data_IF_262339084324
#
_entry.id   IF_262339084324
#
_cell.length_a   1.000
_cell.length_b   1.000
_cell.length_c   1.000
_cell.angle_alpha   90.00
_cell.angle_beta   90.00
_cell.angle_gamma   90.00
#
_symmetry.space_group_name_H-M   'P 1'
#
loop_
_entity.id
_entity.type
_entity.pdbx_description
1 polymer ?
#
# COMPACT_ATOMS: atom_id res chain seq x y z
N UNK A 1 5.74 -34.02 -15.72
CA UNK A 1 5.43 -33.12 -16.28
C UNK A 1 3.53 -33.86 -16.79
N UNK A 2 2.51 -32.50 -16.09
CA UNK A 2 1.41 -32.83 -16.95
C UNK A 2 0.98 -32.39 -18.27
N UNK A 3 0.05 -33.13 -18.57
CA UNK A 3 -0.29 -32.95 -19.99
C UNK A 3 -1.26 -31.91 -20.36
N UNK A 4 -1.54 -30.98 -21.56
CA UNK A 4 -2.37 -30.40 -22.43
C UNK A 4 -2.71 -28.83 -20.75
N UNK A 5 -3.57 -28.87 -21.00
CA UNK A 5 -4.57 -27.81 -20.17
C UNK A 5 -4.01 -27.80 -18.38
N UNK A 6 -3.57 -28.55 -17.81
CA UNK A 6 -3.60 -28.83 -16.67
C UNK A 6 -2.71 -28.34 -16.27
N UNK A 7 -0.73 -28.33 -16.87
CA UNK A 7 0.04 -27.95 -16.99
C UNK A 7 -0.02 -26.46 -17.27
N UNK A 8 -0.41 -25.97 -18.39
CA UNK A 8 -0.61 -24.75 -18.82
C UNK A 8 -1.40 -23.96 -17.26
N UNK A 9 -2.43 -23.88 -16.85
CA UNK A 9 -2.92 -24.05 -15.46
C UNK A 9 -2.02 -23.74 -14.10
N UNK A 10 -1.00 -24.84 -13.87
CA UNK A 10 -0.12 -24.89 -13.23
C UNK A 10 1.23 -23.49 -13.21
N UNK A 11 1.01 -23.81 -14.61
CA UNK A 11 2.36 -22.30 -15.05
C UNK A 11 1.79 -21.04 -14.93
N UNK A 12 0.37 -20.80 -15.62
CA UNK A 12 0.02 -19.64 -14.57
C UNK A 12 -0.55 -18.94 -13.59
N UNK A 13 -0.64 -20.01 -12.87
CA UNK A 13 -0.73 -19.96 -11.26
C UNK A 13 0.64 -19.95 -10.81
N UNK A 14 1.59 -20.57 -10.97
CA UNK A 14 3.72 -19.99 -10.92
C UNK A 14 3.51 -18.34 -11.11
N UNK A 15 2.92 -18.25 -11.93
CA UNK A 15 3.74 -16.62 -12.19
C UNK A 15 3.04 -15.97 -11.24
N UNK A 16 2.22 -16.08 -10.43
CA UNK A 16 1.51 -15.24 -9.11
C UNK A 16 2.66 -14.80 -8.35
N UNK A 17 2.70 -13.93 -7.57
CA UNK A 17 3.33 -13.87 -6.36
C UNK A 17 3.07 -14.51 -5.36
N UNK A 18 4.67 -15.30 -4.84
CA UNK A 18 4.14 -16.17 -3.60
C UNK A 18 3.61 -17.83 -3.79
N UNK A 19 3.09 -17.58 -5.17
CA UNK A 19 3.34 -18.63 -5.70
C UNK A 19 4.19 -20.22 -6.44
N UNK A 20 4.71 -20.45 -5.61
CA UNK A 20 5.59 -21.69 -6.23
C UNK A 20 5.41 -23.04 -6.79
N UNK A 21 5.91 -23.55 -7.68
CA UNK A 21 5.34 -24.89 -8.54
C UNK A 21 4.30 -25.89 -8.00
N UNK A 22 5.08 -25.93 -6.75
CA UNK A 22 4.01 -27.25 -5.96
C UNK A 22 3.17 -26.31 -4.95
N UNK A 23 3.09 -25.09 -5.19
CA UNK A 23 1.45 -24.79 -5.06
C UNK A 23 0.43 -24.59 -5.80
N UNK A 24 1.28 -23.90 -6.88
CA UNK A 24 0.21 -24.17 -8.08
C UNK A 24 -0.11 -25.37 -8.32
N UNK A 25 0.28 -26.36 -8.36
CA UNK A 25 0.00 -27.57 -8.78
C UNK A 25 -0.88 -28.06 -7.40
N UNK A 26 -0.76 -27.93 -6.39
CA UNK A 26 -2.08 -28.04 -5.44
C UNK A 26 -2.97 -27.41 -5.56
N UNK A 27 -3.16 -25.70 -6.30
CA UNK A 27 -4.35 -24.99 -6.49
C UNK A 27 -5.05 -25.86 -7.80
N UNK A 28 -4.39 -26.11 -8.91
CA UNK A 28 -4.62 -26.60 -9.59
C UNK A 28 -5.67 -28.06 -9.60
N UNK A 29 -4.93 -28.61 -8.98
CA UNK A 29 -5.64 -30.14 -8.42
C UNK A 29 -6.58 -30.26 -7.70
N UNK A 30 -6.88 -29.19 -6.38
CA UNK A 30 -8.18 -28.70 -5.53
C UNK A 30 -9.00 -28.71 -6.66
N UNK A 31 -8.63 -28.04 -7.69
CA UNK A 31 -9.89 -27.36 -8.73
C UNK A 31 -10.32 -28.66 -9.30
N UNK A 32 -9.44 -29.16 -9.73
CA UNK A 32 -10.15 -30.24 -10.22
C UNK A 32 -10.96 -31.38 -9.68
N UNK A 33 -10.52 -31.79 -8.74
CA UNK A 33 -10.92 -32.36 -7.23
C UNK A 33 -11.52 -32.22 -6.48
N UNK A 34 -12.41 -30.93 -6.75
CA UNK A 34 -12.98 -30.48 -5.92
C UNK A 34 -14.65 -30.07 -6.35
N UNK A 35 -15.56 -31.21 -6.32
CA UNK A 35 -17.09 -30.43 -7.36
C UNK A 35 -17.64 -29.52 -7.15
N UNK A 36 -17.48 -28.82 -5.50
CA UNK A 36 -17.92 -27.94 -5.22
C UNK A 36 -17.35 -26.46 -5.69
N UNK A 37 -16.17 -26.58 -5.90
CA UNK A 37 -15.34 -25.36 -6.38
C UNK A 37 -16.37 -25.12 -7.73
N UNK A 38 -16.77 -23.93 -7.47
CA UNK A 38 -17.54 -22.77 -8.52
C UNK A 38 -16.00 -22.52 -9.69
N UNK A 39 -15.46 -22.59 -10.46
CA UNK A 39 -14.81 -22.45 -11.62
C UNK A 39 -15.10 -21.14 -11.85
N UNK A 40 -16.81 -21.16 -12.50
CA UNK A 40 -17.52 -19.67 -13.51
C UNK A 40 -16.93 -18.97 -12.41
N UNK A 41 -17.26 -19.07 -11.13
CA UNK A 41 -17.39 -17.87 -10.63
C UNK A 41 -15.98 -16.69 -10.25
N UNK A 42 -15.12 -17.88 -10.12
CA UNK A 42 -13.88 -17.21 -10.07
C UNK A 42 -13.40 -16.69 -11.33
N UNK A 43 -14.08 -17.51 -12.62
CA UNK A 43 -13.53 -17.10 -13.67
C UNK A 43 -13.97 -15.38 -14.11
N UNK A 44 -14.80 -15.60 -13.47
CA UNK A 44 -15.83 -14.08 -13.74
C UNK A 44 -15.44 -13.14 -13.10
N UNK A 45 -14.66 -13.26 -11.53
CA UNK A 45 -14.73 -12.39 -10.77
C UNK A 45 -12.87 -12.05 -11.05
N UNK A 46 -11.89 -12.39 -12.04
CA UNK A 46 -10.89 -12.12 -12.14
C UNK A 46 -11.21 -11.41 -13.34
N UNK A 47 -11.96 -11.42 -13.98
CA UNK A 47 -12.45 -10.20 -15.52
C UNK A 47 -12.86 -9.03 -15.10
N UNK A 48 -14.46 -9.64 -13.94
CA UNK A 48 -14.59 -8.13 -13.77
C UNK A 48 -13.82 -7.49 -12.78
N UNK A 49 -12.99 -8.18 -11.81
CA UNK A 49 -11.80 -6.84 -11.24
C UNK A 49 -10.83 -6.19 -11.96
N UNK A 50 -10.77 -6.79 -12.75
CA UNK A 50 -9.57 -6.16 -14.10
C UNK A 50 -10.77 -5.01 -14.98
N UNK A 51 -11.95 -5.23 -14.97
CA UNK A 51 -12.61 -4.52 -16.07
C UNK A 51 -13.47 -3.04 -15.37
N UNK A 52 -13.75 -3.50 -13.64
CA UNK A 52 -14.42 -2.68 -13.09
C UNK A 52 -13.42 -2.04 -12.11
N UNK A 53 -12.52 -2.54 -11.59
CA UNK A 53 -11.48 -1.52 -10.67
C UNK A 53 -10.66 -0.51 -10.81
N UNK A 54 -10.43 0.34 -10.67
CA UNK A 54 -10.08 1.78 -10.95
C UNK A 54 -8.96 2.13 -10.08
N UNK A 55 -8.49 3.40 -9.77
CA UNK A 55 -7.64 3.91 -9.06
C UNK A 55 -8.25 5.62 -8.58
N UNK A 56 -8.83 5.70 -7.97
CA UNK A 56 -9.41 6.84 -7.28
C UNK A 56 -8.81 8.12 -7.99
N UNK A 57 -9.39 9.30 -8.48
CA UNK A 57 -8.87 10.34 -9.35
C UNK A 57 -8.13 10.89 -8.52
N UNK A 58 -8.55 11.22 -6.47
CA UNK A 58 -7.79 12.09 -6.08
C UNK A 58 -6.93 11.50 -5.42
N UNK A 59 -7.02 10.41 -4.65
CA UNK A 59 -6.04 9.66 -3.97
C UNK A 59 -5.19 8.37 -4.31
N UNK A 60 -5.80 7.82 -5.90
CA UNK A 60 -4.82 6.59 -6.04
C UNK A 60 -5.47 5.67 -5.49
N UNK A 61 -6.28 5.48 -4.12
CA UNK A 61 -6.90 4.56 -3.23
C UNK A 61 -7.80 3.41 -4.78
N UNK A 62 -7.45 2.44 -4.44
CA UNK A 62 -8.34 1.20 -5.29
C UNK A 62 -10.31 1.90 -4.89
N UNK A 63 -10.31 1.44 -5.87
CA UNK A 63 -12.45 1.89 -6.16
C UNK A 63 -12.79 1.41 -7.25
N UNK A 64 -14.51 0.96 -7.25
CA UNK A 64 -15.21 0.85 -8.42
C UNK A 64 -15.95 1.89 -9.27
N UNK A 65 -15.52 3.34 -8.72
CA UNK A 65 -15.84 4.37 -8.87
C UNK A 65 -14.64 5.46 -8.92
N UNK A 66 -14.88 6.60 -9.67
CA UNK A 66 -14.16 7.13 -9.80
C UNK A 66 -13.29 8.53 -8.41
N UNK A 67 -14.40 8.02 -7.90
CA UNK A 67 -13.45 8.83 -6.08
C UNK A 67 -14.07 7.38 -4.98
N UNK A 68 -12.84 7.03 -4.17
CA UNK A 68 -13.42 6.10 -3.51
C UNK A 68 -14.32 6.13 -2.21
N UNK A 69 -14.39 5.05 -1.61
CA UNK A 69 -15.36 5.55 -0.48
C UNK A 69 -14.77 6.38 0.53
N UNK A 70 -13.09 6.41 0.90
CA UNK A 70 -12.89 7.31 2.20
C UNK A 70 -13.21 8.94 1.59
N UNK A 71 -12.81 8.99 0.26
CA UNK A 71 -12.46 10.53 -0.37
C UNK A 71 -14.21 10.68 -0.27
N UNK A 72 -15.04 10.03 -0.21
CA UNK A 72 -16.54 10.32 -0.63
C UNK A 72 -17.45 10.71 1.10
N UNK A 73 -16.48 10.00 1.78
CA UNK A 73 -16.88 9.84 3.42
C UNK A 73 -16.92 11.42 3.67
N UNK A 74 -18.04 12.40 4.03
CA UNK A 74 -18.41 13.94 4.71
C UNK A 74 -17.47 13.52 6.59
N UNK A 75 -17.43 12.32 7.41
CA UNK A 75 -16.96 12.33 8.18
C UNK A 75 -15.51 12.67 8.62
N UNK A 76 -14.61 12.22 7.28
CA UNK A 76 -13.23 12.08 7.09
C UNK A 76 -12.70 13.72 7.14
N UNK A 77 -11.76 13.85 8.13
CA UNK A 77 -10.94 15.03 8.43
C UNK A 77 -10.11 15.32 7.15
N UNK A 78 -10.50 16.48 6.11
CA UNK A 78 -10.15 16.70 4.86
C UNK A 78 -8.46 17.52 5.25
N UNK A 79 -8.46 17.79 6.36
CA UNK A 79 -6.99 18.74 6.57
C UNK A 79 -6.23 18.00 7.41
N UNK A 80 -6.14 16.32 6.67
CA UNK A 80 -5.02 15.28 7.09
C UNK A 80 -4.89 14.49 6.09
N UNK A 81 -3.67 14.66 5.28
CA UNK A 81 -3.54 13.49 4.65
C UNK A 81 -2.40 12.63 5.00
N UNK A 82 -2.58 11.03 4.77
CA UNK A 82 -1.72 9.83 5.12
C UNK A 82 -1.23 9.13 3.73
N UNK A 83 -0.03 9.80 3.70
CA UNK A 83 0.74 9.25 2.37
C UNK A 83 1.45 8.09 2.55
N UNK A 84 0.48 6.63 1.66
CA UNK A 84 1.25 6.11 1.64
C UNK A 84 1.76 5.74 0.12
N UNK A 85 2.60 4.39 0.23
CA UNK A 85 3.25 3.43 -1.26
C UNK A 85 2.18 2.60 -2.36
N UNK A 86 1.25 1.76 -1.42
CA UNK A 86 0.16 1.19 -2.11
C UNK A 86 -0.98 1.29 -1.59
N UNK A 87 -1.91 0.75 -2.13
CA UNK A 87 -3.45 0.51 -2.05
C UNK A 87 -3.47 -0.21 -0.72
N UNK A 88 -2.99 -0.89 -0.66
CA UNK A 88 -2.70 -2.13 0.48
C UNK A 88 -2.42 -1.72 1.77
N UNK A 89 -1.66 -0.42 1.77
CA UNK A 89 -0.86 0.09 2.83
C UNK A 89 -2.32 0.72 3.61
N UNK A 90 -3.45 1.28 2.73
CA UNK A 90 -4.68 2.35 3.19
C UNK A 90 -5.46 1.42 3.82
N UNK A 91 -5.56 -0.26 3.45
CA UNK A 91 -6.46 -1.04 4.17
C UNK A 91 -5.34 -1.74 5.44
N UNK A 92 -3.94 -1.46 5.71
CA UNK A 92 -3.72 -1.74 6.54
C UNK A 92 -3.64 -0.29 7.89
N UNK A 93 -3.84 0.74 7.21
CA UNK A 93 -4.21 1.56 8.46
C UNK A 93 -5.80 1.60 9.03
N UNK A 94 -6.62 1.13 8.20
CA UNK A 94 -7.87 1.95 7.89
C UNK A 94 -8.40 0.49 9.38
N UNK A 95 -7.07 -0.54 9.10
CA UNK A 95 -7.93 -1.78 10.26
C UNK A 95 -7.59 -1.04 11.76
N UNK A 96 -7.01 -0.39 11.90
CA UNK A 96 -6.51 -0.02 13.44
C UNK A 96 -7.83 0.78 13.65
N UNK A 97 -8.67 1.72 13.12
CA UNK A 97 -9.64 2.89 13.11
C UNK A 97 -9.22 3.88 13.90
N UNK A 98 -7.84 3.85 14.27
CA UNK A 98 -7.14 5.34 14.78
C UNK A 98 -7.28 6.61 13.75
N UNK A 99 -7.40 6.22 12.64
CA UNK A 99 -7.15 7.24 11.38
C UNK A 99 -8.29 7.72 10.70
N UNK A 100 -8.63 8.81 11.01
CA UNK A 100 -10.03 9.63 10.76
C UNK A 100 -9.88 10.39 9.31
N UNK A 101 -8.41 10.54 8.47
CA UNK A 101 -7.92 11.78 7.83
C UNK A 101 -8.20 11.14 6.44
N UNK A 102 -7.93 11.81 5.16
CA UNK A 102 -7.78 10.87 3.66
C UNK A 102 -6.26 10.22 3.85
N UNK A 103 -6.23 9.82 2.80
CA UNK A 103 -5.15 8.90 1.90
C UNK A 103 -4.52 9.56 0.91
N UNK A 104 -3.19 9.40 0.56
CA UNK A 104 -2.83 9.65 -0.80
C UNK A 104 -2.00 8.27 -1.06
N UNK A 105 -2.22 7.39 -2.44
CA UNK A 105 -1.56 6.36 -2.70
C UNK A 105 -0.64 7.04 -3.98
N UNK A 106 1.02 7.00 -3.35
CA UNK A 106 1.96 7.19 -4.41
C UNK A 106 1.75 6.26 -5.93
N UNK A 107 1.71 4.81 -5.32
CA UNK A 107 1.54 4.24 -6.86
C UNK A 107 3.11 3.37 -6.80
N UNK A 108 3.67 2.74 -5.36
CA UNK A 108 5.27 2.74 -5.10
C UNK A 108 6.01 3.61 -3.99
N UNK A 109 7.16 3.72 -4.07
CA UNK A 109 8.55 4.19 -3.47
C UNK A 109 9.31 4.42 -4.43
N UNK A 110 10.31 5.86 -4.37
CA UNK A 110 11.41 5.89 -5.18
C UNK A 110 12.74 5.08 -5.33
N UNK A 111 12.75 4.61 -6.30
CA UNK A 111 13.99 3.38 -6.44
C UNK A 111 15.02 3.19 -7.79
N UNK A 112 16.02 3.91 -7.16
CA UNK A 112 17.34 4.02 -7.99
C UNK A 112 17.44 2.82 -9.14
N UNK A 113 17.65 1.56 -8.07
CA UNK A 113 18.16 0.22 -8.50
C UNK A 113 16.73 0.17 -9.65
N UNK A 114 15.51 0.21 -9.16
CA UNK A 114 14.56 0.10 -10.24
C UNK A 114 14.15 1.22 -11.69
N UNK A 115 14.82 1.84 -11.38
CA UNK A 115 14.11 3.01 -12.05
C UNK A 115 13.51 4.11 -12.31
N UNK A 116 12.93 3.80 -10.85
CA UNK A 116 11.78 4.71 -10.56
C UNK A 116 12.14 5.90 -10.17
N UNK A 117 11.54 7.08 -11.02
CA UNK A 117 12.06 8.62 -10.14
C UNK A 117 10.51 8.81 -9.49
N UNK A 118 10.82 10.17 -9.08
CA UNK A 118 9.55 10.81 -8.58
C UNK A 118 8.67 11.06 -9.43
N UNK A 119 8.87 11.10 -10.92
CA UNK A 119 7.78 11.43 -11.62
C UNK A 119 6.84 10.34 -12.36
N UNK A 120 7.53 9.37 -11.64
CA UNK A 120 6.82 7.90 -12.01
C UNK A 120 5.81 7.40 -11.54
N UNK A 121 5.76 8.44 -9.75
CA UNK A 121 4.60 8.37 -8.37
C UNK A 121 3.72 9.36 -8.81
N UNK A 122 3.38 9.42 -8.19
CA UNK A 122 1.72 10.26 -7.63
C UNK A 122 1.99 11.42 -6.91
N UNK A 123 3.30 12.23 -6.74
CA UNK A 123 4.05 13.13 -6.74
C UNK A 123 2.97 14.20 -6.83
N UNK A 124 3.00 14.86 -8.26
CA UNK A 124 2.34 16.34 -8.63
C UNK A 124 0.97 15.81 -8.25
N UNK A 125 0.21 15.01 -8.57
CA UNK A 125 -0.97 14.75 -8.06
C UNK A 125 -1.40 15.42 -6.21
N UNK A 126 -0.89 14.34 -5.26
CA UNK A 126 -0.61 14.98 -4.21
C UNK A 126 -0.18 16.71 -4.23
N UNK A 127 1.22 17.11 -4.49
CA UNK A 127 1.13 18.64 -4.78
C UNK A 127 -0.46 19.27 -4.86
N UNK A 128 -0.68 18.93 -6.09
CA UNK A 128 -1.90 19.63 -6.69
C UNK A 128 -3.13 19.77 -5.54
N UNK A 129 -3.51 18.33 -4.75
CA UNK A 129 -3.95 18.62 -3.77
C UNK A 129 -3.80 19.13 -2.03
N UNK A 130 -2.65 19.99 -2.19
CA UNK A 130 -2.04 20.45 -1.36
C UNK A 130 -2.54 22.00 -1.60
N UNK A 131 -2.64 22.30 -2.26
CA UNK A 131 -2.66 23.51 -3.32
C UNK A 131 -3.35 24.61 -3.18
N UNK A 132 -4.53 23.91 -2.59
CA UNK A 132 -5.71 24.63 -2.03
C UNK A 132 -5.65 25.53 -0.54
N UNK A 133 -4.85 24.92 0.56
CA UNK A 133 -4.73 25.04 2.11
C UNK A 133 -5.46 24.45 2.85
N UNK A 134 -6.17 23.54 2.37
CA UNK A 134 -7.49 22.81 3.21
C UNK A 134 -6.64 22.11 4.31
N UNK A 135 -5.04 21.31 4.00
CA UNK A 135 -4.57 19.98 4.39
C UNK A 135 -3.91 20.90 5.27
N UNK A 136 -3.91 20.56 6.46
CA UNK A 136 -2.62 21.11 7.99
C UNK A 136 -1.96 20.49 7.95
N UNK A 137 -2.15 19.34 7.75
CA UNK A 137 -0.67 18.05 8.20
C UNK A 137 -0.63 16.57 7.01
N UNK A 138 0.65 17.15 6.58
CA UNK A 138 0.80 15.31 5.76
C UNK A 138 1.95 14.21 6.64
N UNK A 139 1.05 13.21 6.87
CA UNK A 139 1.61 12.16 7.20
C UNK A 139 1.99 11.20 6.42
N UNK A 140 3.56 11.31 6.59
CA UNK A 140 4.34 10.04 5.86
C UNK A 140 4.18 8.84 5.78
N UNK A 141 3.27 7.74 5.39
CA UNK A 141 3.08 6.30 5.93
C UNK A 141 4.02 5.27 4.77
N UNK A 142 5.13 5.70 4.12
CA UNK A 142 6.33 4.74 3.63
C UNK A 142 6.81 3.92 3.89
N UNK A 143 6.90 2.82 4.26
CA UNK A 143 7.78 1.98 4.44
C UNK A 143 8.88 1.60 4.93
N UNK A 144 9.11 1.52 5.99
CA UNK A 144 10.58 2.04 6.82
C UNK A 144 11.86 1.28 6.61
N UNK A 145 12.03 1.00 4.93
CA UNK A 145 12.93 0.88 4.55
C UNK A 145 13.75 1.51 3.21
N UNK A 146 14.79 1.81 2.47
CA UNK A 146 15.68 2.06 2.01
C UNK A 146 15.03 3.14 1.24
N UNK A 147 13.77 2.34 0.64
CA UNK A 147 13.30 3.01 -0.66
C UNK A 147 12.12 4.29 0.40
N UNK A 148 11.85 3.70 1.23
CA UNK A 148 10.37 4.45 1.82
C UNK A 148 10.79 5.40 2.28
N UNK A 149 11.97 5.53 3.35
CA UNK A 149 12.85 6.55 3.87
C UNK A 149 13.28 7.43 3.02
N UNK A 150 13.55 7.10 1.52
CA UNK A 150 14.65 7.47 0.40
C UNK A 150 13.43 8.94 0.17
N UNK A 151 12.07 8.24 -0.19
CA UNK A 151 10.50 8.74 -0.67
C UNK A 151 10.36 9.33 0.49
N UNK A 152 10.20 9.22 1.85
CA UNK A 152 9.78 10.32 2.66
C UNK A 152 10.74 11.86 3.30
N UNK A 153 12.07 11.28 2.95
CA UNK A 153 12.80 12.61 2.64
C UNK A 153 12.89 13.34 1.91
N UNK A 154 12.60 12.86 0.37
CA UNK A 154 12.29 13.70 -0.78
C UNK A 154 10.57 14.20 -0.39
N UNK A 155 9.77 13.77 0.07
CA UNK A 155 8.59 14.26 -0.07
C UNK A 155 8.74 15.57 1.40
N UNK A 156 9.02 15.31 2.40
CA UNK A 156 9.75 16.15 3.79
C UNK A 156 9.91 17.45 2.75
N UNK A 157 11.61 17.39 1.64
CA UNK A 157 11.82 18.79 1.38
C UNK A 157 11.24 19.19 0.52
N UNK A 158 10.48 18.66 -0.31
CA UNK A 158 9.48 19.16 -0.95
C UNK A 158 7.89 20.04 -0.29
N UNK A 159 7.79 19.27 0.31
CA UNK A 159 6.73 20.06 1.35
C UNK A 159 6.94 20.95 2.41
N UNK A 160 8.50 21.39 2.58
CA UNK A 160 9.06 22.18 3.57
C UNK A 160 8.58 23.69 3.13
N UNK A 161 8.84 23.57 1.69
CA UNK A 161 7.85 25.28 0.97
C UNK A 161 6.27 25.80 1.32
N UNK A 162 5.96 24.77 1.97
CA UNK A 162 4.51 24.74 1.91
C UNK A 162 4.44 24.85 3.76
N UNK A 163 3.68 25.79 4.25
CA UNK A 163 3.50 26.11 5.42
C UNK A 163 2.15 24.88 6.07
N UNK A 164 2.70 23.50 6.04
CA UNK A 164 1.77 22.54 6.49
C UNK A 164 2.80 21.78 7.20
N UNK A 165 2.16 20.86 7.93
CA UNK A 165 3.00 20.21 9.11
C UNK A 165 3.05 18.94 8.33
N UNK A 166 4.38 19.05 8.62
CA UNK A 166 4.92 17.29 7.72
C UNK A 166 5.25 16.02 9.33
N UNK A 167 4.88 15.05 9.06
CA UNK A 167 4.78 14.07 10.29
C UNK A 167 5.16 12.63 9.63
N UNK A 168 5.88 11.64 10.22
CA UNK A 168 6.45 10.62 10.00
C UNK A 168 5.35 9.58 11.09
N UNK A 169 5.22 8.55 10.41
CA UNK A 169 5.02 7.54 11.38
C UNK A 169 5.84 7.33 12.22
N UNK A 170 5.77 6.64 13.60
CA UNK A 170 6.69 6.48 14.82
C UNK A 170 7.21 5.36 14.05
N UNK A 171 9.13 5.23 14.22
CA UNK A 171 9.33 3.99 14.32
C UNK A 171 9.97 3.68 15.60
N UNK A 172 10.12 2.53 16.13
CA UNK A 172 10.34 1.20 16.69
C UNK A 172 9.76 0.20 17.19
N UNK A 173 9.84 -0.50 18.33
CA UNK A 173 9.82 -2.16 18.40
C UNK A 173 8.02 -2.19 18.36
N UNK A 174 7.59 -3.55 17.97
CA UNK A 174 6.04 -3.64 17.94
C UNK A 174 6.13 -4.15 19.50
N UNK A 175 4.64 -3.99 19.41
CA UNK A 175 3.77 -4.11 20.54
C UNK A 175 3.68 -5.66 21.00
N UNK A 176 4.34 -6.11 21.75
CA UNK A 176 4.25 -7.73 22.52
C UNK A 176 5.54 -8.55 21.34
N UNK A 177 7.28 -7.92 21.18
CA UNK A 177 8.04 -8.37 20.64
C UNK A 177 8.83 -8.19 21.74
N UNK A 178 10.07 -9.00 21.95
CA UNK A 178 11.02 -9.30 23.11
C UNK A 178 12.47 -7.87 22.64
N UNK A 179 12.88 -7.23 23.52
CA UNK A 179 14.12 -7.09 22.87
C UNK A 179 14.94 -7.62 22.01
N UNK A 180 15.72 -9.03 22.70
CA UNK A 180 16.63 -10.13 22.47
C UNK A 180 16.43 -9.88 20.66
N UNK A 181 15.07 -10.24 20.35
CA UNK A 181 15.10 -10.69 18.83
C UNK A 181 14.89 -9.27 18.33
N UNK A 182 15.03 -8.10 18.27
CA UNK A 182 15.04 -6.87 17.76
C UNK A 182 16.41 -6.46 17.10
N UNK A 183 16.22 -6.05 16.16
CA UNK A 183 17.47 -5.34 15.32
C UNK A 183 18.07 -4.11 16.03
N UNK A 184 19.07 -4.09 15.65
CA UNK A 184 20.03 -2.84 16.50
C UNK A 184 19.38 -1.50 15.92
N UNK A 185 18.63 -1.50 14.74
CA UNK A 185 18.44 -0.43 13.80
C UNK A 185 17.09 0.51 14.28
N UNK A 186 16.38 -0.55 14.66
CA UNK A 186 15.05 -0.76 14.96
C UNK A 186 14.88 -0.42 17.26
N UNK A 187 16.42 -0.90 18.03
CA UNK A 187 16.53 -0.57 18.78
C UNK A 187 16.94 0.81 19.02
N UNK A 188 18.00 1.37 18.12
CA UNK A 188 18.51 3.02 18.15
C UNK A 188 17.19 3.77 17.87
N UNK A 189 16.47 3.72 17.01
CA UNK A 189 15.13 4.25 16.33
C UNK A 189 14.25 4.51 17.65
N UNK A 190 14.13 3.25 18.42
CA UNK A 190 13.48 3.30 19.45
C UNK A 190 13.59 3.96 20.77
N UNK A 191 15.54 4.17 20.84
CA UNK A 191 15.92 5.11 21.78
C UNK A 191 15.61 6.81 21.08
N UNK A 192 16.16 7.03 20.16
CA UNK A 192 16.06 8.16 19.68
C UNK A 192 14.82 8.86 19.61
N UNK A 193 13.47 8.05 19.54
CA UNK A 193 11.72 8.19 19.87
C UNK A 193 11.51 7.99 21.45
N UNK A 194 12.39 7.75 21.75
CA UNK A 194 12.07 7.50 23.42
C UNK A 194 10.62 8.67 24.14
N UNK A 195 9.93 8.62 24.97
CA UNK A 195 8.84 9.32 25.26
C UNK A 195 9.10 9.69 26.76
N UNK A 196 8.58 10.48 27.48
CA UNK A 196 8.96 11.18 29.21
C UNK A 196 7.27 10.29 29.35
N UNK A 197 6.97 9.94 30.63
CA UNK A 197 6.16 9.66 31.16
C UNK A 197 5.79 10.29 31.89
#
# INVERSE_FOLDING_TARGET
MYDGIVQELIDEFGRLPGIGPKSAQRIAFHILQTPSFDVARLAELLTEVRARVRFCEICGNVSEQDRCAICRDPRRNAALICVVEDAKDVAAIERTREFRGLYHVLGGAISPIAGVGPDDLRIAQLMTRLADGTVQEVILATNPNLEGEATASYLSRLLTTMEITVSRLASGLPVGGDLEYADEVTLGRAFEGRRRL
#
